data_IF_908413219978
#
_entry.id   IF_908413219978
#
_cell.length_a   1.000
_cell.length_b   1.000
_cell.length_c   1.000
_cell.angle_alpha   90.00
_cell.angle_beta   90.00
_cell.angle_gamma   90.00
#
_symmetry.space_group_name_H-M   'P 1'
#
loop_
_entity.id
_entity.type
_entity.pdbx_description
1 polymer ?
#
# COMPACT_ATOMS: atom_id res chain seq x y z
N UNK A 1 -25.22 3.73 7.09
CA UNK A 1 -24.15 3.53 8.00
C UNK A 1 -23.25 3.05 6.87
N UNK A 2 -21.87 3.93 6.76
CA UNK A 2 -21.07 3.55 5.65
C UNK A 2 -19.73 3.24 5.88
N UNK A 3 -18.90 2.80 5.68
CA UNK A 3 -17.48 2.09 5.88
C UNK A 3 -16.69 3.15 5.30
N UNK A 4 -15.76 3.97 6.13
CA UNK A 4 -14.56 4.43 5.31
C UNK A 4 -13.12 4.13 5.67
N UNK A 5 -12.07 4.06 4.61
CA UNK A 5 -10.78 3.74 4.63
C UNK A 5 -10.07 5.07 4.57
N UNK A 6 -8.84 5.31 5.68
CA UNK A 6 -8.19 6.33 5.06
C UNK A 6 -6.58 5.90 5.08
N UNK A 7 -5.38 5.44 3.49
CA UNK A 7 -4.91 4.55 3.49
C UNK A 7 -3.86 5.37 3.23
N UNK A 8 -2.22 5.44 3.74
CA UNK A 8 -1.30 5.46 2.69
C UNK A 8 -0.98 4.49 2.08
N UNK A 9 -0.76 4.65 0.90
CA UNK A 9 -0.22 3.23 0.22
C UNK A 9 1.31 3.41 0.02
N UNK A 10 2.19 4.21 0.26
CA UNK A 10 3.40 4.37 0.07
C UNK A 10 4.01 4.15 -1.83
N UNK A 11 4.16 5.26 -2.18
CA UNK A 11 4.23 5.60 -3.53
C UNK A 11 5.42 4.78 -3.63
N UNK A 12 5.58 4.30 -5.03
CA UNK A 12 6.78 3.38 -5.74
C UNK A 12 7.79 4.50 -5.71
N UNK A 13 7.70 5.77 -6.07
CA UNK A 13 8.92 6.46 -6.34
C UNK A 13 9.53 6.98 -4.88
N UNK A 14 8.74 6.80 -3.53
CA UNK A 14 9.42 7.20 -1.98
C UNK A 14 9.74 5.94 -1.79
N UNK A 15 9.05 4.62 -2.17
CA UNK A 15 9.73 3.19 -1.81
C UNK A 15 11.27 3.32 -2.66
N UNK A 16 11.19 3.19 -3.94
CA UNK A 16 12.68 3.20 -4.44
C UNK A 16 13.83 4.28 -3.74
N UNK A 17 13.37 5.39 -3.68
CA UNK A 17 14.23 6.81 -3.12
C UNK A 17 14.72 6.74 -2.12
N UNK A 18 13.95 6.45 -1.21
CA UNK A 18 14.28 6.19 0.46
C UNK A 18 14.19 4.23 0.59
N UNK A 19 15.24 3.92 -0.08
CA UNK A 19 15.33 2.47 0.38
C UNK A 19 16.42 2.18 1.68
N UNK A 20 16.51 3.16 2.25
CA UNK A 20 17.21 3.43 3.09
C UNK A 20 16.70 3.31 4.36
N UNK A 21 15.15 3.41 4.30
CA UNK A 21 14.39 3.62 5.68
C UNK A 21 13.92 2.15 5.83
N UNK A 22 14.02 1.44 4.72
CA UNK A 22 13.57 -0.33 5.29
C UNK A 22 14.22 -1.14 4.63
N UNK A 23 15.80 -1.06 5.61
CA UNK A 23 16.85 -2.22 5.13
C UNK A 23 16.89 -3.83 5.53
N UNK A 24 15.98 -3.88 6.30
CA UNK A 24 15.36 -5.59 6.77
C UNK A 24 14.33 -5.66 5.82
N UNK A 25 13.52 -4.89 5.27
CA UNK A 25 12.67 -5.98 4.35
C UNK A 25 13.41 -5.94 3.42
N UNK A 26 13.30 -7.40 2.39
CA UNK A 26 13.86 -7.76 1.00
C UNK A 26 13.17 -6.82 0.25
N UNK A 27 14.17 -6.89 -0.69
CA UNK A 27 13.63 -6.21 -2.04
C UNK A 27 12.40 -6.34 -2.60
N UNK A 28 12.56 -7.87 -2.91
CA UNK A 28 11.29 -8.28 -3.76
C UNK A 28 9.74 -7.72 -3.00
N UNK A 29 9.77 -7.36 -1.77
CA UNK A 29 8.37 -7.02 -0.88
C UNK A 29 8.41 -5.49 -0.93
N UNK A 30 9.09 -4.85 -1.57
CA UNK A 30 8.60 -3.39 -2.18
C UNK A 30 8.48 -2.92 -3.69
N UNK A 31 8.68 -4.28 -4.44
CA UNK A 31 8.12 -4.32 -5.48
C UNK A 31 6.86 -3.64 -6.09
N UNK A 32 6.46 -2.93 -6.90
CA UNK A 32 5.42 -2.11 -7.15
C UNK A 32 4.01 -3.29 -7.21
N UNK A 33 4.39 -3.49 -7.97
CA UNK A 33 3.39 -4.86 -8.61
C UNK A 33 2.97 -5.66 -7.48
N UNK A 34 4.19 -6.08 -6.29
CA UNK A 34 3.71 -6.92 -5.66
C UNK A 34 2.70 -6.34 -4.74
N UNK A 35 2.73 -4.89 -3.90
CA UNK A 35 2.37 -4.08 -3.12
C UNK A 35 0.54 -4.18 -3.55
N UNK A 36 0.89 -3.66 -4.79
CA UNK A 36 -0.63 -3.29 -5.33
C UNK A 36 -1.92 -4.37 -5.59
N UNK A 37 -0.75 -5.39 -5.69
CA UNK A 37 -1.55 -6.90 -5.69
C UNK A 37 -2.11 -6.82 -4.38
N UNK A 38 -1.10 -6.73 -3.25
CA UNK A 38 -1.93 -6.49 -1.86
C UNK A 38 -2.87 -5.82 -0.99
N UNK A 39 -2.62 -4.42 -1.75
CA UNK A 39 -3.40 -3.01 -1.52
C UNK A 39 -5.06 -3.38 -1.96
N UNK A 40 -4.95 -4.47 -3.38
CA UNK A 40 -6.14 -4.34 -3.68
C UNK A 40 -6.82 -5.70 -2.81
N UNK A 41 -6.29 -6.21 -2.48
CA UNK A 41 -6.55 -7.80 -1.86
C UNK A 41 -7.07 -7.04 -0.44
N UNK A 42 -6.78 -6.20 -0.04
CA UNK A 42 -6.80 -5.44 1.40
C UNK A 42 -8.55 -4.81 0.93
N UNK A 43 -8.61 -3.70 0.26
CA UNK A 43 -9.50 -3.09 -0.09
C UNK A 43 -10.86 -3.83 -0.07
N UNK A 44 -10.94 -5.12 -0.94
CA UNK A 44 -11.42 -6.23 -1.42
C UNK A 44 -12.08 -6.80 -0.31
N UNK A 45 -11.14 -7.17 0.69
CA UNK A 45 -11.26 -7.77 1.78
C UNK A 45 -12.52 -6.76 3.07
N UNK A 46 -12.31 -5.25 2.94
CA UNK A 46 -12.81 -4.75 3.66
C UNK A 46 -14.39 -4.27 3.14
N UNK A 47 -14.09 -3.82 1.73
CA UNK A 47 -15.47 -3.59 1.30
C UNK A 47 -15.95 -2.01 1.23
N UNK A 48 -15.29 -0.77 1.54
CA UNK A 48 -15.29 0.07 2.71
C UNK A 48 -16.07 0.45 1.25
N UNK A 49 -17.30 1.75 1.90
CA UNK A 49 -17.85 2.64 0.92
C UNK A 49 -17.08 3.63 0.15
N UNK A 50 -16.42 4.26 0.82
CA UNK A 50 -15.34 5.45 0.67
C UNK A 50 -13.89 4.75 1.13
N UNK A 51 -12.94 5.50 0.21
CA UNK A 51 -11.80 4.85 -0.07
C UNK A 51 -10.91 6.57 -0.09
N UNK A 52 -10.09 6.49 0.23
CA UNK A 52 -9.02 7.95 0.77
C UNK A 52 -7.24 7.43 1.04
N UNK A 53 -7.07 7.84 -0.37
CA UNK A 53 -5.65 7.14 -0.63
C UNK A 53 -4.62 8.28 -0.12
N UNK A 54 -3.39 8.36 0.26
CA UNK A 54 -2.31 9.20 0.30
C UNK A 54 -1.15 8.53 -0.52
#
# INVERSE_FOLDING_TARGET
>A
RFLMVSHNILGDDNAVKHRDLYPNIPSSFLKWNRRLHLICEELRLWQPDIVCLQ
#
